data_IF_137749511968
#
_entry.id   IF_137749511968
#
_cell.length_a   1.000
_cell.length_b   1.000
_cell.length_c   1.000
_cell.angle_alpha   90.00
_cell.angle_beta   90.00
_cell.angle_gamma   90.00
#
_symmetry.space_group_name_H-M   'P 1'
#
loop_
_entity.id
_entity.type
_entity.pdbx_description
1 polymer ?
2 non-polymer ?
3 water ?
#
# COMPACT_ATOMS: atom_id res chain seq x y z
N UNK A 10 13.25 -13.14 11.76
CA UNK A 10 11.98 -13.31 11.01
C UNK A 10 12.21 -13.18 9.51
N UNK A 11 11.16 -13.42 8.72
CA UNK A 11 11.26 -13.33 7.27
C UNK A 11 11.49 -11.89 6.83
N UNK A 12 12.28 -11.71 5.78
CA UNK A 12 12.56 -10.39 5.26
C UNK A 12 11.32 -9.79 4.63
N UNK A 13 10.27 -10.61 4.50
CA UNK A 13 9.04 -10.14 3.90
C UNK A 13 7.93 -9.79 4.88
N UNK A 14 8.23 -9.85 6.18
CA UNK A 14 7.21 -9.51 7.18
C UNK A 14 7.70 -8.63 8.33
N UNK A 15 8.99 -8.70 8.68
CA UNK A 15 9.49 -7.91 9.80
C UNK A 15 9.29 -6.40 9.67
N UNK A 16 8.96 -5.77 10.79
CA UNK A 16 8.74 -4.33 10.87
C UNK A 16 7.68 -3.83 9.90
N UNK A 17 6.67 -4.65 9.66
CA UNK A 17 5.58 -4.30 8.74
C UNK A 17 4.92 -2.97 9.09
N UNK A 18 4.71 -2.72 10.38
CA UNK A 18 4.06 -1.49 10.81
C UNK A 18 4.80 -0.24 10.35
N UNK A 19 6.09 -0.15 10.68
CA UNK A 19 6.89 1.00 10.27
C UNK A 19 7.01 1.11 8.76
N UNK A 20 7.18 -0.02 8.07
CA UNK A 20 7.31 0.02 6.63
C UNK A 20 6.03 0.54 5.97
N UNK A 21 4.88 0.03 6.40
CA UNK A 21 3.63 0.48 5.81
C UNK A 21 3.32 1.93 6.20
N UNK A 22 3.75 2.35 7.39
CA UNK A 22 3.52 3.73 7.81
C UNK A 22 4.28 4.65 6.85
N UNK A 23 5.52 4.28 6.55
CA UNK A 23 6.34 5.08 5.64
C UNK A 23 5.78 5.06 4.22
N UNK A 24 5.40 3.88 3.75
CA UNK A 24 4.83 3.77 2.41
C UNK A 24 3.59 4.65 2.29
N UNK A 25 2.73 4.62 3.31
CA UNK A 25 1.50 5.42 3.27
C UNK A 25 1.77 6.93 3.25
N UNK A 26 2.85 7.35 3.92
CA UNK A 26 3.19 8.77 3.96
C UNK A 26 3.71 9.24 2.60
N UNK A 27 4.34 8.34 1.86
CA UNK A 27 4.93 8.67 0.57
C UNK A 27 4.12 8.40 -0.69
N UNK A 28 3.11 7.55 -0.61
CA UNK A 28 2.32 7.22 -1.79
C UNK A 28 1.71 8.42 -2.51
N UNK A 29 1.09 9.32 -1.77
CA UNK A 29 0.49 10.48 -2.40
C UNK A 29 -0.51 10.05 -3.46
N UNK A 30 -0.47 10.69 -4.63
CA UNK A 30 -1.40 10.35 -5.71
C UNK A 30 -1.27 8.92 -6.22
N UNK A 31 -0.14 8.28 -5.93
CA UNK A 31 0.10 6.92 -6.41
C UNK A 31 -0.71 5.79 -5.76
N UNK A 32 -1.39 6.04 -4.65
CA UNK A 32 -2.12 4.96 -3.98
C UNK A 32 -3.18 4.23 -4.81
N UNK A 33 -3.90 4.95 -5.67
CA UNK A 33 -4.93 4.29 -6.46
C UNK A 33 -4.32 3.37 -7.50
N UNK A 34 -3.21 3.78 -8.10
CA UNK A 34 -2.56 2.94 -9.10
C UNK A 34 -2.01 1.71 -8.40
N UNK A 35 -1.49 1.90 -7.19
CA UNK A 35 -0.96 0.78 -6.43
C UNK A 35 -2.10 -0.20 -6.16
N UNK A 36 -3.25 0.34 -5.74
CA UNK A 36 -4.41 -0.49 -5.43
C UNK A 36 -4.78 -1.35 -6.64
N UNK A 37 -4.76 -0.75 -7.83
CA UNK A 37 -5.08 -1.50 -9.04
C UNK A 37 -4.04 -2.59 -9.27
N UNK A 38 -2.78 -2.23 -9.09
CA UNK A 38 -1.68 -3.18 -9.28
C UNK A 38 -1.84 -4.36 -8.32
N UNK A 39 -2.38 -4.08 -7.14
CA UNK A 39 -2.60 -5.10 -6.12
C UNK A 39 -3.92 -5.84 -6.34
N UNK A 40 -4.58 -5.53 -7.45
CA UNK A 40 -5.83 -6.18 -7.80
C UNK A 40 -7.07 -5.86 -6.97
N UNK A 41 -7.16 -4.64 -6.45
CA UNK A 41 -8.35 -4.26 -5.70
C UNK A 41 -9.37 -3.80 -6.73
N UNK A 42 -10.65 -4.03 -6.46
CA UNK A 42 -11.70 -3.64 -7.41
C UNK A 42 -11.92 -2.13 -7.47
N UNK A 43 -12.54 -1.67 -8.55
CA UNK A 43 -12.82 -0.25 -8.71
C UNK A 43 -13.79 0.18 -7.62
N UNK A 44 -14.64 -0.74 -7.19
CA UNK A 44 -15.60 -0.43 -6.13
C UNK A 44 -14.86 -0.15 -4.82
N UNK A 45 -13.90 -1.01 -4.47
CA UNK A 45 -13.13 -0.82 -3.25
C UNK A 45 -12.31 0.46 -3.27
N UNK A 46 -11.72 0.76 -4.41
CA UNK A 46 -10.91 1.97 -4.55
C UNK A 46 -11.78 3.22 -4.36
N UNK A 47 -12.96 3.23 -4.97
CA UNK A 47 -13.83 4.39 -4.81
C UNK A 47 -14.39 4.50 -3.40
N UNK A 48 -14.59 3.36 -2.74
CA UNK A 48 -15.10 3.38 -1.38
C UNK A 48 -14.07 4.12 -0.51
N UNK A 49 -12.79 3.82 -0.73
CA UNK A 49 -11.72 4.49 0.02
C UNK A 49 -11.78 6.00 -0.25
N UNK A 50 -12.01 6.37 -1.51
CA UNK A 50 -12.10 7.78 -1.88
C UNK A 50 -13.23 8.50 -1.13
N UNK A 51 -14.41 7.91 -1.13
CA UNK A 51 -15.56 8.54 -0.47
C UNK A 51 -15.48 8.54 1.05
N UNK A 52 -14.83 7.54 1.64
CA UNK A 52 -14.71 7.47 3.09
C UNK A 52 -13.60 8.36 3.65
N UNK A 53 -12.68 8.79 2.78
CA UNK A 53 -11.55 9.63 3.17
C UNK A 53 -11.29 10.65 2.05
N UNK A 54 -12.30 11.46 1.69
CA UNK A 54 -12.21 12.46 0.62
C UNK A 54 -11.22 13.61 0.67
N UNK A 55 -10.81 14.04 1.85
CA UNK A 55 -9.90 15.19 1.93
C UNK A 55 -8.44 14.91 2.28
N UNK A 56 -8.01 13.66 2.19
CA UNK A 56 -6.62 13.35 2.53
C UNK A 56 -6.02 12.17 1.78
N UNK A 57 -4.97 12.44 1.01
CA UNK A 57 -4.29 11.38 0.28
C UNK A 57 -3.65 10.44 1.30
N UNK A 58 -3.22 11.00 2.44
CA UNK A 58 -2.60 10.18 3.48
C UNK A 58 -3.61 9.17 4.04
N UNK A 59 -4.80 9.65 4.41
CA UNK A 59 -5.84 8.78 4.94
C UNK A 59 -6.24 7.70 3.94
N UNK A 60 -6.32 8.08 2.67
CA UNK A 60 -6.67 7.13 1.62
C UNK A 60 -5.59 6.05 1.49
N UNK A 61 -4.32 6.46 1.57
CA UNK A 61 -3.21 5.52 1.47
C UNK A 61 -3.19 4.57 2.68
N UNK A 62 -3.40 5.13 3.87
CA UNK A 62 -3.42 4.31 5.08
C UNK A 62 -4.56 3.30 4.99
N UNK A 63 -5.71 3.75 4.50
CA UNK A 63 -6.88 2.88 4.37
C UNK A 63 -6.59 1.74 3.41
N UNK A 64 -5.88 2.02 2.33
CA UNK A 64 -5.56 0.98 1.34
C UNK A 64 -4.65 -0.09 1.94
N UNK A 65 -3.60 0.33 2.63
CA UNK A 65 -2.67 -0.63 3.21
C UNK A 65 -3.36 -1.45 4.31
N UNK A 66 -4.31 -0.84 5.00
CA UNK A 66 -5.05 -1.55 6.04
C UNK A 66 -5.93 -2.62 5.38
N UNK A 67 -6.52 -2.27 4.24
CA UNK A 67 -7.38 -3.21 3.52
C UNK A 67 -6.54 -4.38 3.00
N UNK A 68 -5.32 -4.09 2.58
CA UNK A 68 -4.41 -5.11 2.06
C UNK A 68 -4.00 -6.09 3.18
N UNK A 69 -3.68 -5.56 4.36
CA UNK A 69 -3.29 -6.39 5.49
C UNK A 69 -4.41 -7.38 5.82
N UNK A 70 -5.64 -6.88 5.83
CA UNK A 70 -6.82 -7.71 6.12
C UNK A 70 -7.05 -8.77 5.04
N UNK A 71 -6.96 -8.36 3.77
CA UNK A 71 -7.17 -9.30 2.68
C UNK A 71 -6.13 -10.42 2.62
N UNK A 72 -4.86 -10.06 2.79
CA UNK A 72 -3.77 -11.03 2.73
C UNK A 72 -3.69 -11.93 3.96
N UNK A 73 -4.08 -11.41 5.12
CA UNK A 73 -4.02 -12.20 6.33
C UNK A 73 -2.66 -12.85 6.53
N UNK A 74 -2.67 -14.16 6.76
CA UNK A 74 -1.47 -14.95 6.98
C UNK A 74 -0.53 -15.05 5.79
N UNK A 75 -1.06 -14.84 4.59
CA UNK A 75 -0.25 -14.94 3.38
C UNK A 75 0.39 -13.63 2.97
N UNK A 76 0.24 -12.60 3.80
CA UNK A 76 0.81 -11.30 3.49
C UNK A 76 2.34 -11.37 3.39
N UNK A 77 2.88 -10.69 2.39
CA UNK A 77 4.31 -10.65 2.15
C UNK A 77 4.66 -9.29 1.57
N UNK A 78 5.45 -8.52 2.32
CA UNK A 78 5.85 -7.18 1.91
C UNK A 78 6.49 -7.16 0.52
N UNK A 79 7.08 -8.28 0.10
CA UNK A 79 7.71 -8.32 -1.21
C UNK A 79 6.69 -8.04 -2.32
N UNK A 80 5.42 -8.35 -2.06
CA UNK A 80 4.38 -8.09 -3.05
C UNK A 80 4.08 -6.60 -3.13
N UNK A 81 4.23 -5.89 -2.02
CA UNK A 81 4.01 -4.45 -2.02
C UNK A 81 5.16 -3.80 -2.77
N UNK A 82 6.37 -4.30 -2.52
CA UNK A 82 7.55 -3.76 -3.18
C UNK A 82 7.50 -3.95 -4.69
N UNK A 83 7.09 -5.13 -5.14
CA UNK A 83 7.00 -5.40 -6.57
C UNK A 83 6.00 -4.44 -7.21
N UNK A 84 4.86 -4.25 -6.55
CA UNK A 84 3.82 -3.35 -7.05
C UNK A 84 4.34 -1.92 -7.11
N UNK A 85 5.03 -1.49 -6.06
CA UNK A 85 5.58 -0.14 -6.00
C UNK A 85 6.54 0.09 -7.16
N UNK A 86 7.39 -0.89 -7.43
CA UNK A 86 8.36 -0.77 -8.50
C UNK A 86 7.66 -0.73 -9.85
N UNK A 87 6.56 -1.48 -9.97
CA UNK A 87 5.80 -1.52 -11.21
C UNK A 87 5.12 -0.19 -11.53
N UNK A 88 4.80 0.59 -10.50
CA UNK A 88 4.16 1.88 -10.73
C UNK A 88 5.13 3.05 -10.66
N UNK A 89 6.42 2.76 -10.82
CA UNK A 89 7.46 3.78 -10.81
C UNK A 89 7.67 4.49 -9.47
N UNK A 90 7.48 3.77 -8.37
CA UNK A 90 7.69 4.36 -7.06
C UNK A 90 8.71 3.52 -6.30
N UNK A 91 9.70 3.01 -7.04
CA UNK A 91 10.73 2.19 -6.44
C UNK A 91 11.59 2.96 -5.45
N UNK A 92 11.54 4.29 -5.50
CA UNK A 92 12.34 5.09 -4.59
C UNK A 92 11.89 4.86 -3.15
N UNK A 93 10.62 4.50 -2.96
CA UNK A 93 10.12 4.23 -1.61
C UNK A 93 10.76 2.93 -1.11
N UNK A 94 10.85 1.95 -2.00
CA UNK A 94 11.45 0.66 -1.64
C UNK A 94 12.92 0.87 -1.27
N UNK A 95 13.63 1.66 -2.07
CA UNK A 95 15.04 1.93 -1.81
C UNK A 95 15.22 2.54 -0.43
N UNK A 96 14.33 3.46 -0.07
CA UNK A 96 14.39 4.13 1.23
C UNK A 96 14.24 3.11 2.37
N UNK A 97 13.34 2.15 2.19
CA UNK A 97 13.09 1.14 3.20
C UNK A 97 14.11 0.01 3.24
N UNK A 98 14.56 -0.43 2.08
CA UNK A 98 15.51 -1.54 2.02
C UNK A 98 16.95 -1.14 1.70
X LIG B 1 7.22 -10.30 12.06
X LIG B 1 7.13 -11.26 11.01
X LIG B 1 6.70 -8.96 11.59
X LIG B 1 5.31 -9.07 11.21
X LIG B 1 6.81 -7.95 12.69
X LIG B 1 6.34 -6.70 12.24
#
# INVERSE_FOLDING_TARGET
GSSGSSGPGSLSGTEQAEMKMAVISEHLGLSWAELARELQFSVEDINRIRVENPNSLLEQSVALLNLWVIREGQNANMENLYTALQSIDRGEIVNMLEGSGRQSRNLKPDR
GOL C1 O1 C2 O2 C3 O3
#
